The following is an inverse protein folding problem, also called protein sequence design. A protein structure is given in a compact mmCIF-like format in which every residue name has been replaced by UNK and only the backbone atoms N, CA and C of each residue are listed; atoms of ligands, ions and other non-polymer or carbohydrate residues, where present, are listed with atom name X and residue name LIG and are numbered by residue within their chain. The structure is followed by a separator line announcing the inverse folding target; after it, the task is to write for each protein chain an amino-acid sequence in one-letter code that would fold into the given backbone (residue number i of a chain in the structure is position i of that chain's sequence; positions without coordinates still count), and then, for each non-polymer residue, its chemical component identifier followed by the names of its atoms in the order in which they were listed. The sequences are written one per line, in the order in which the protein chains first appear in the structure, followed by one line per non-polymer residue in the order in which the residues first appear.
data_IF_710080021363
#
_entry.id   IF_710080021363
#
_cell.length_a   1.000
_cell.length_b   1.000
_cell.length_c   1.000
_cell.angle_alpha   90.00
_cell.angle_beta   90.00
_cell.angle_gamma   90.00
#
_symmetry.space_group_name_H-M   'P 1'
#
loop_
_entity.id
_entity.type
_entity.pdbx_description
1 polymer ?
#
# COMPACT_ATOMS: atom_id res chain seq x y z
N UNK A 1 5.27 -2.35 25.02
CA UNK A 1 4.13 -0.99 25.44
C UNK A 1 4.55 0.12 23.86
N UNK A 2 4.84 0.04 23.08
CA UNK A 2 5.80 1.23 22.47
C UNK A 2 5.27 1.21 20.65
N UNK A 3 5.04 -0.12 20.54
CA UNK A 3 4.33 0.07 19.06
C UNK A 3 3.03 0.42 18.70
N UNK A 4 2.26 0.51 19.64
CA UNK A 4 0.74 1.28 19.64
C UNK A 4 0.61 3.08 19.03
N UNK A 5 2.18 3.63 19.30
CA UNK A 5 2.44 5.24 18.99
C UNK A 5 2.69 5.18 17.56
N UNK A 6 3.79 3.78 17.10
CA UNK A 6 4.28 4.22 16.00
C UNK A 6 2.82 3.93 15.15
N UNK A 7 2.16 2.75 15.03
CA UNK A 7 1.19 2.53 14.31
C UNK A 7 0.34 3.77 14.00
N UNK A 8 -0.17 4.41 15.40
CA UNK A 8 -1.05 5.99 15.00
C UNK A 8 -0.47 6.88 14.57
N UNK A 9 0.63 6.93 14.85
CA UNK A 9 1.72 8.47 13.40
C UNK A 9 1.87 7.40 12.11
N UNK A 10 1.82 6.03 11.78
CA UNK A 10 1.37 6.05 10.31
C UNK A 10 0.39 5.88 9.86
N UNK A 11 -0.74 6.04 10.54
CA UNK A 11 -2.09 6.03 10.12
C UNK A 11 -2.52 8.03 10.16
N UNK A 12 -1.83 8.81 11.02
CA UNK A 12 -1.79 10.06 10.87
C UNK A 12 -1.32 10.47 9.37
N UNK A 13 0.01 10.00 9.11
CA UNK A 13 0.49 10.24 7.95
C UNK A 13 0.12 9.91 6.87
N UNK A 14 -0.14 8.71 6.83
CA UNK A 14 -1.40 7.99 5.65
C UNK A 14 -2.40 9.68 5.44
N UNK A 15 -3.36 9.78 6.64
CA UNK A 15 -3.90 10.82 6.15
C UNK A 15 -4.27 12.29 5.94
N UNK A 16 -2.46 12.50 6.56
CA UNK A 16 -2.08 13.90 6.06
C UNK A 16 -1.14 13.76 4.47
N UNK A 17 -0.94 12.48 3.60
CA UNK A 17 -0.58 12.25 2.98
C UNK A 17 0.93 11.92 2.96
N UNK A 18 1.60 12.09 3.70
CA UNK A 18 2.81 11.74 4.11
C UNK A 18 3.45 10.01 3.89
N UNK A 19 3.24 9.54 2.55
CA UNK A 19 3.34 8.39 2.72
C UNK A 19 4.71 7.86 2.84
N UNK A 20 5.62 8.57 2.82
CA UNK A 20 7.09 8.32 2.81
C UNK A 20 7.56 8.23 4.76
N UNK A 21 6.62 9.01 5.29
CA UNK A 21 6.64 8.91 6.84
C UNK A 21 5.66 7.76 7.23
N UNK A 22 4.65 7.55 6.41
CA UNK A 22 3.91 6.43 6.97
C UNK A 22 4.70 5.52 6.41
N UNK A 23 5.30 4.75 5.79
CA UNK A 23 6.18 3.93 5.45
C UNK A 23 7.41 3.46 6.30
N UNK A 24 7.95 4.47 6.74
CA UNK A 24 9.08 4.82 7.83
C UNK A 24 8.68 3.92 9.33
N UNK A 25 7.29 4.83 9.52
CA UNK A 25 6.96 4.18 11.23
C UNK A 25 6.14 2.42 10.86
N UNK A 26 5.57 1.93 9.79
CA UNK A 26 5.15 0.74 9.40
C UNK A 26 6.63 0.14 9.38
N UNK A 27 7.96 0.59 8.88
CA UNK A 27 8.66 -0.16 8.97
C UNK A 27 9.64 -0.31 10.42
N UNK A 28 9.73 0.69 11.48
CA UNK A 28 9.89 0.54 12.68
C UNK A 28 8.89 -0.57 13.28
N UNK A 29 7.84 -0.51 12.85
CA UNK A 29 6.71 -1.91 13.77
C UNK A 29 7.19 -3.56 12.81
N UNK A 30 7.53 -2.67 11.91
CA UNK A 30 8.16 -4.15 11.28
C UNK A 30 9.48 -4.73 11.43
N UNK A 31 10.36 -3.99 11.99
CA UNK A 31 11.51 -4.53 12.24
C UNK A 31 11.47 -5.32 13.62
N UNK A 32 10.06 -5.09 14.74
CA UNK A 32 10.15 -5.62 15.58
C UNK A 32 9.17 -7.21 16.29
N UNK A 33 7.99 -6.32 14.56
CA UNK A 33 7.19 -7.86 14.75
C UNK A 33 7.11 -7.32 12.78
N UNK A 34 7.45 -8.65 12.40
CA UNK A 34 7.55 -8.72 10.64
C UNK A 34 6.02 -8.95 10.13
N UNK A 35 4.87 -9.55 11.22
CA UNK A 35 3.98 -10.43 10.88
C UNK A 35 2.57 -9.28 10.91
N UNK A 36 3.28 -8.01 11.85
CA UNK A 36 2.05 -6.95 11.89
C UNK A 36 1.26 -6.92 11.33
N UNK A 37 -0.38 -7.32 10.83
CA UNK A 37 -0.97 -7.05 9.67
C UNK A 37 -1.35 -5.35 9.40
N UNK A 38 -1.49 -4.95 10.82
CA UNK A 38 -2.04 -3.09 10.54
C UNK A 38 -0.96 -2.89 10.31
N UNK A 39 0.47 -3.05 10.35
CA UNK A 39 1.85 -2.02 9.51
C UNK A 39 1.88 -2.52 8.21
N UNK A 40 1.52 -4.02 7.80
CA UNK A 40 1.98 -4.47 6.66
C UNK A 40 0.61 -4.10 5.56
N UNK A 41 -0.45 -3.83 6.64
CA UNK A 41 -1.92 -2.90 5.47
C UNK A 41 -1.74 -1.62 5.05
N UNK A 42 -0.99 -1.13 6.44
CA UNK A 42 -0.60 0.69 6.03
C UNK A 42 0.29 0.78 5.39
N UNK A 43 1.30 0.00 5.26
CA UNK A 43 2.25 0.38 4.44
C UNK A 43 1.96 -0.14 2.78
N UNK A 44 1.43 -1.00 2.51
CA UNK A 44 0.55 -1.32 1.41
C UNK A 44 -0.70 0.20 0.96
N UNK A 45 -1.24 0.62 1.93
CA UNK A 45 -1.72 1.96 1.78
C UNK A 45 -0.86 2.75 0.79
N UNK A 46 0.08 3.07 1.97
CA UNK A 46 1.16 3.88 1.73
C UNK A 46 1.60 4.14 0.14
N UNK A 47 1.93 2.93 0.02
CA UNK A 47 2.43 2.57 -2.15
C UNK A 47 0.98 2.28 -2.42
N UNK A 48 0.19 2.46 -2.57
CA UNK A 48 -0.76 2.66 -3.18
C UNK A 48 -1.36 4.49 -3.52
N UNK A 49 -1.01 4.90 -2.54
CA UNK A 49 -1.08 6.26 -2.43
C UNK A 49 0.09 7.00 -3.82
N UNK A 50 0.86 6.04 -3.51
CA UNK A 50 2.35 6.78 -3.99
C UNK A 50 1.93 5.93 -5.65
N UNK A 51 1.16 5.24 -5.71
CA UNK A 51 1.01 4.81 -7.23
C UNK A 51 1.99 4.06 -7.44
N UNK A 52 2.58 2.94 -6.43
CA UNK A 52 3.63 2.01 -6.56
C UNK A 52 2.89 1.10 -6.37
N UNK A 53 1.83 0.31 -7.46
CA UNK A 53 0.78 -0.48 -7.17
C UNK A 53 1.39 -1.92 -7.16
N UNK A 54 2.65 -2.44 -7.54
CA UNK A 54 3.23 -3.74 -7.50
C UNK A 54 2.87 -3.79 -6.44
N UNK A 55 4.11 -2.84 -5.54
CA UNK A 55 4.66 -2.86 -4.26
C UNK A 55 3.57 -2.85 -3.37
N UNK A 56 2.43 -2.21 -3.05
CA UNK A 56 1.24 -2.17 -2.60
C UNK A 56 0.70 -3.38 -2.72
N UNK A 57 0.47 -4.22 -3.74
CA UNK A 57 0.18 -5.68 -4.24
C UNK A 57 0.92 -6.61 -3.33
N UNK A 58 1.67 -6.60 -3.43
CA UNK A 58 3.02 -7.42 -2.97
C UNK A 58 2.81 -7.46 -1.20
N UNK A 59 2.55 -6.25 -0.03
CA UNK A 59 2.15 -6.04 1.04
C UNK A 59 0.73 -6.62 1.64
N UNK A 60 0.01 -6.25 0.29
CA UNK A 60 -1.57 -6.87 0.79
C UNK A 60 -1.76 -8.18 0.94
N UNK A 61 -0.70 -8.87 -0.35
CA UNK A 61 -0.85 -10.75 -0.23
C UNK A 61 0.45 -11.05 1.06
N UNK A 62 1.03 -10.41 1.16
CA UNK A 62 1.81 -10.85 2.85
C UNK A 62 0.53 -10.15 3.86
N UNK A 63 -0.12 -9.55 3.88
CA UNK A 63 -1.66 -9.73 4.74
C UNK A 63 -2.21 -10.85 4.86
N UNK A 64 -2.31 -11.12 3.51
CA UNK A 64 -3.41 -12.43 2.88
C UNK A 64 -2.70 -13.71 3.61
N UNK A 65 -1.50 -14.29 3.12
CA UNK A 65 -0.98 -15.23 3.89
C UNK A 65 -1.06 -15.27 5.20
N UNK A 66 -0.93 -13.92 6.28
CA UNK A 66 -1.22 -14.55 7.51
C UNK A 66 -2.76 -14.51 8.22
N UNK A 67 -3.60 -13.45 7.56
CA UNK A 67 -5.00 -13.58 7.49
C UNK A 67 -5.57 -14.14 6.23
N UNK A 68 -5.96 -14.98 5.50
CA UNK A 68 -6.61 -15.39 4.50
C UNK A 68 -8.00 -15.03 4.06
N UNK A 69 -8.75 -14.31 5.56
CA UNK A 69 -10.00 -13.66 5.64
C UNK A 69 -9.89 -12.58 5.63
N UNK A 70 -8.94 -11.89 5.50
CA UNK A 70 -8.93 -10.39 5.50
C UNK A 70 -9.71 -10.14 3.88
N UNK A 71 -10.86 -9.57 3.81
CA UNK A 71 -11.41 -9.35 2.87
C UNK A 71 -11.08 -7.90 2.25
N UNK A 72 -10.69 -7.36 3.16
CA UNK A 72 -9.54 -5.78 2.65
C UNK A 72 -8.99 -5.69 1.89
N UNK A 73 -7.77 -6.56 2.73
CA UNK A 73 -6.42 -6.49 1.70
C UNK A 73 -6.85 -7.15 0.36
N UNK A 74 -8.13 -8.35 -0.07
CA UNK A 74 -8.02 -8.99 -0.89
C UNK A 74 -8.77 -7.89 -1.82
N UNK A 75 -9.78 -6.77 -1.40
CA UNK A 75 -10.37 -6.01 -1.76
C UNK A 75 -9.26 -4.71 -2.57
N UNK A 76 -8.70 -4.64 -1.79
CA UNK A 76 -7.47 -3.67 -2.17
C UNK A 76 -6.24 -3.73 -3.34
N UNK A 77 -6.49 -5.46 -3.33
CA UNK A 77 -5.50 -6.15 -4.20
C UNK A 77 -6.12 -5.81 -5.85
N UNK A 78 -7.45 -6.44 -5.65
CA UNK A 78 -8.28 -6.06 -6.71
C UNK A 78 -8.33 -4.15 -7.39
N UNK A 79 -8.64 -3.26 -6.25
CA UNK A 79 -8.35 -2.24 -6.11
C UNK A 79 -7.05 -1.57 -7.20
N UNK A 80 -5.90 -2.08 -6.68
CA UNK A 80 -4.65 -2.01 -6.95
C UNK A 80 -4.16 -2.02 -8.36
N UNK A 81 -4.80 -3.27 -9.32
CA UNK A 81 -4.81 -4.04 -10.04
C UNK A 81 -5.57 -3.04 -11.10
N UNK A 82 -7.10 -2.65 -10.58
CA UNK A 82 -7.70 -1.68 -11.84
C UNK A 82 -7.16 -0.46 -12.02
N UNK A 83 -6.51 -0.23 -10.90
CA UNK A 83 -5.72 1.44 -10.80
C UNK A 83 -4.27 1.21 -12.01
N UNK A 84 -3.58 0.26 -11.59
CA UNK A 84 -1.99 -0.28 -12.84
C UNK A 84 -2.79 -0.24 -13.89
N UNK A 85 -4.06 -0.78 -14.52
CA UNK A 85 -4.34 -1.22 -15.64
C UNK A 85 -4.91 0.63 -16.50
N UNK A 86 -5.52 0.75 -15.20
CA UNK A 86 -5.96 2.46 -16.11
C UNK A 86 -5.06 3.38 -16.28
N UNK A 87 -3.64 3.15 -15.25
CA UNK A 87 -2.45 4.37 -15.45
C UNK A 87 -1.84 3.87 -16.84
N UNK A 88 -1.78 2.18 -17.44
CA UNK A 88 -1.34 1.91 -18.19
C UNK A 88 -1.93 2.19 -19.62
N UNK A 89 -3.34 1.98 -19.08
CA UNK A 89 -4.14 2.79 -20.50
C UNK A 89 -4.11 4.24 -21.23
N UNK A 90 -4.01 5.08 -19.86
CA UNK A 90 -3.80 6.47 -20.11
C UNK A 90 -2.31 6.56 -20.67
N UNK A 91 -1.33 6.07 -20.55
CA UNK A 91 0.13 5.60 -21.38
C UNK A 91 -0.01 5.45 -22.43
N UNK A 92 -0.77 4.81 -23.18
CA UNK A 92 -0.38 4.37 -24.20
C UNK A 92 -1.45 4.91 -25.23
N UNK A 93 -2.65 5.84 -24.81
CA UNK A 93 -3.41 6.64 -25.03
C UNK A 93 -2.52 7.85 -25.71
N UNK A 94 -1.74 8.50 -24.69
CA UNK A 94 -1.03 9.56 -24.97
C UNK A 94 0.53 9.70 -25.95
N UNK A 95 0.68 7.70 -25.57
CA UNK A 95 1.85 7.95 -26.30
C UNK A 95 1.40 7.60 -28.28
N UNK A 96 0.09 7.14 -28.36
CA UNK A 96 -0.46 6.97 -29.70
C UNK A 96 -0.82 8.19 -30.21
N UNK A 97 -1.05 9.63 -29.17
CA UNK A 97 -1.34 10.79 -30.12
C UNK A 97 -0.15 11.79 -30.29
N UNK A 98 1.28 10.97 -29.95
CA UNK A 98 2.30 11.70 -29.79
C UNK A 98 3.21 11.64 -31.43
N UNK A 99 2.26 9.81 -31.77
CA UNK A 99 2.99 9.55 -33.23
C UNK A 99 2.13 9.71 -34.13
N UNK A 100 0.69 10.13 -34.45
CA UNK A 100 -0.06 10.19 -35.32
C UNK A 100 -0.60 11.25 -35.56
#
# INVERSE_FOLDING_TARGET
MFFFGLLNSALASLKMGDTLEAIKFCDKVLEKNATNVKALYRKAQAYQQRQDYDEAINYFKKVLEIEPENKASAQQIIECNNQKLAVAEHQRKKFKGMFG
#
